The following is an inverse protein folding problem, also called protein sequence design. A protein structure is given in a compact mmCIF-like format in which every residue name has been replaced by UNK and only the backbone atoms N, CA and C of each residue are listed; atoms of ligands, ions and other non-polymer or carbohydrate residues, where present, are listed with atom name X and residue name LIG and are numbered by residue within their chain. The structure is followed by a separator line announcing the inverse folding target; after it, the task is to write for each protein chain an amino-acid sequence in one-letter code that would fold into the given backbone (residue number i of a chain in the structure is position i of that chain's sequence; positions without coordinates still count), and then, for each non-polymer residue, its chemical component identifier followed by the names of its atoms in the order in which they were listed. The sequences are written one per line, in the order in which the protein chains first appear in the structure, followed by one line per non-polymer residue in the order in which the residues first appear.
data_IF_810224860817
#
_entry.id   IF_810224860817
#
_cell.length_a   1.000
_cell.length_b   1.000
_cell.length_c   1.000
_cell.angle_alpha   90.00
_cell.angle_beta   90.00
_cell.angle_gamma   90.00
#
_symmetry.space_group_name_H-M   'P 1'
#
loop_
_entity.id
_entity.type
_entity.pdbx_description
1 polymer ?
#
# COMPACT_ATOMS: atom_id res chain seq x y z
N UNK A 1 -39.09 1.44 -21.63
CA UNK A 1 -39.97 1.14 -20.54
C UNK A 1 -40.18 -0.61 -20.60
N UNK A 2 -40.75 -0.93 -21.14
CA UNK A 2 -40.65 -2.32 -21.04
C UNK A 2 -39.66 -3.17 -20.98
N UNK A 3 -38.79 -3.28 -21.75
CA UNK A 3 -37.49 -3.44 -21.47
C UNK A 3 -36.55 -3.33 -20.58
N UNK A 4 -37.07 -2.14 -19.80
CA UNK A 4 -36.51 -1.37 -18.56
C UNK A 4 -36.79 -1.43 -17.19
N UNK A 5 -38.27 -2.16 -17.64
CA UNK A 5 -39.19 -2.89 -16.23
C UNK A 5 -38.65 -4.12 -16.14
N UNK A 6 -38.71 -4.44 -17.17
CA UNK A 6 -38.40 -6.42 -17.31
C UNK A 6 -36.15 -6.53 -16.77
N UNK A 7 -35.74 -5.36 -16.93
CA UNK A 7 -34.40 -5.07 -16.47
C UNK A 7 -34.15 -4.63 -15.03
N UNK A 8 -35.34 -4.63 -14.42
CA UNK A 8 -35.24 -4.02 -13.09
C UNK A 8 -34.96 -2.54 -13.01
N UNK A 9 -35.16 -1.58 -13.78
CA UNK A 9 -34.48 -0.77 -13.58
C UNK A 9 -35.56 0.46 -13.34
N UNK A 10 -35.79 1.04 -12.26
CA UNK A 10 -37.01 1.72 -11.79
C UNK A 10 -36.23 3.00 -11.45
N UNK A 11 -36.58 3.87 -12.73
CA UNK A 11 -36.82 5.51 -12.44
C UNK A 11 -37.45 6.13 -13.89
N UNK A 12 -38.77 6.16 -13.81
CA UNK A 12 -39.69 6.67 -15.13
C UNK A 12 -39.23 8.74 -15.18
N UNK A 13 -38.70 8.79 -13.98
CA UNK A 13 -38.35 10.45 -14.49
C UNK A 13 -37.16 10.81 -14.82
N UNK A 14 -36.00 10.24 -15.20
CA UNK A 14 -34.39 10.48 -15.01
C UNK A 14 -34.05 10.55 -16.33
N UNK A 15 -34.73 10.74 -17.55
CA UNK A 15 -34.04 11.26 -18.77
C UNK A 15 -34.99 12.54 -19.24
N UNK A 16 -34.00 13.65 -19.81
CA UNK A 16 -34.81 14.78 -20.55
C UNK A 16 -35.46 14.10 -21.55
N UNK A 17 -36.49 14.70 -21.62
CA UNK A 17 -37.83 13.53 -22.73
C UNK A 17 -37.02 13.89 -23.81
N UNK A 18 -36.26 14.51 -24.60
CA UNK A 18 -35.81 14.92 -25.82
C UNK A 18 -35.50 13.48 -26.36
N UNK A 19 -35.65 13.30 -28.17
CA UNK A 19 -35.64 12.62 -28.79
C UNK A 19 -33.46 11.83 -28.96
N UNK A 20 -33.14 12.92 -28.63
CA UNK A 20 -31.48 12.30 -28.56
C UNK A 20 -30.92 12.01 -27.49
N UNK A 21 -31.32 11.97 -26.11
CA UNK A 21 -30.77 11.68 -24.98
C UNK A 21 -31.44 10.01 -25.03
N UNK A 22 -32.73 9.76 -25.48
CA UNK A 22 -32.95 8.71 -26.15
C UNK A 22 -32.39 7.55 -26.44
N UNK A 23 -31.65 8.34 -27.34
CA UNK A 23 -30.81 7.27 -28.33
C UNK A 23 -29.32 7.36 -27.61
N UNK A 24 -29.10 8.09 -26.95
CA UNK A 24 -27.58 8.13 -25.85
C UNK A 24 -28.31 6.66 -25.08
N UNK A 25 -29.04 6.63 -24.29
CA UNK A 25 -29.26 6.02 -23.39
C UNK A 25 -29.38 4.69 -24.12
N UNK A 26 -30.19 4.42 -25.11
CA UNK A 26 -30.47 2.89 -25.82
C UNK A 26 -29.28 2.76 -26.01
N UNK A 27 -28.11 3.58 -26.78
CA UNK A 27 -26.57 3.13 -27.24
C UNK A 27 -25.84 2.53 -26.05
N UNK A 28 -26.44 3.24 -24.88
CA UNK A 28 -24.97 3.38 -23.24
C UNK A 28 -25.81 2.29 -23.10
N UNK A 29 -26.84 1.64 -22.88
CA UNK A 29 -27.38 0.33 -22.26
C UNK A 29 -26.82 -0.95 -23.45
N UNK A 30 -26.37 -0.70 -24.82
CA UNK A 30 -25.74 -1.77 -25.73
C UNK A 30 -24.76 -3.09 -24.84
N UNK A 31 -25.52 -4.27 -25.07
CA UNK A 31 -24.31 -5.20 -24.36
C UNK A 31 -22.75 -4.59 -24.99
N UNK A 32 -22.40 -4.32 -26.00
CA UNK A 32 -20.93 -3.70 -26.34
C UNK A 32 -20.36 -2.84 -25.60
N UNK A 33 -21.04 -2.16 -25.54
CA UNK A 33 -20.67 -0.62 -24.63
C UNK A 33 -20.72 -1.39 -22.86
N UNK A 34 -21.41 -2.19 -22.67
CA UNK A 34 -20.88 -2.39 -21.49
C UNK A 34 -20.14 -3.88 -21.32
N UNK A 35 -19.70 -4.37 -22.20
CA UNK A 35 -18.35 -5.07 -22.27
C UNK A 35 -17.43 -4.53 -22.65
N UNK A 36 -17.62 -3.58 -23.16
CA UNK A 36 -16.32 -2.43 -23.84
C UNK A 36 -15.99 -1.89 -21.97
N UNK A 37 -16.77 -1.40 -21.07
CA UNK A 37 -17.02 -0.64 -19.92
C UNK A 37 -16.14 -1.50 -18.95
N UNK A 38 -16.33 -2.70 -19.24
CA UNK A 38 -15.69 -4.14 -17.99
C UNK A 38 -14.77 -4.69 -19.17
N UNK A 39 -14.37 -4.24 -19.83
CA UNK A 39 -12.94 -4.47 -20.29
C UNK A 39 -12.09 -3.60 -19.87
N UNK A 40 -12.15 -2.11 -20.40
CA UNK A 40 -12.01 -1.28 -19.60
C UNK A 40 -11.60 -1.39 -18.00
N UNK A 41 -12.33 -1.35 -17.35
CA UNK A 41 -12.18 -1.85 -15.71
C UNK A 41 -11.49 -3.10 -15.53
N UNK A 42 -11.27 -4.08 -16.15
CA UNK A 42 -10.18 -5.14 -16.34
C UNK A 42 -8.94 -4.74 -16.61
N UNK A 43 -8.84 -4.39 -17.47
CA UNK A 43 -7.72 -3.79 -18.00
C UNK A 43 -7.18 -2.73 -17.08
N UNK A 44 -7.95 -1.85 -16.51
CA UNK A 44 -6.95 -1.08 -15.01
C UNK A 44 -7.01 -2.15 -14.30
N UNK A 45 -7.27 -3.19 -13.84
CA UNK A 45 -6.73 -4.08 -12.97
C UNK A 45 -5.22 -4.43 -13.33
N UNK A 46 -5.68 -5.18 -14.34
CA UNK A 46 -4.40 -6.21 -15.14
C UNK A 46 -2.70 -4.96 -15.40
N UNK A 47 -3.31 -3.46 -15.10
CA UNK A 47 -2.54 -2.48 -15.25
C UNK A 47 -1.70 -2.70 -14.22
N UNK A 48 -1.53 -2.98 -13.03
CA UNK A 48 -1.18 -3.13 -11.71
C UNK A 48 -0.23 -4.59 -11.83
N UNK A 49 -0.59 -5.16 -12.63
CA UNK A 49 0.93 -6.44 -13.16
C UNK A 49 1.92 -5.84 -13.83
N UNK A 50 1.29 -4.38 -14.78
CA UNK A 50 2.32 -3.92 -15.52
C UNK A 50 2.81 -2.76 -14.62
N UNK A 51 2.42 -2.74 -13.72
CA UNK A 51 3.12 -0.85 -13.06
C UNK A 51 4.17 -2.12 -11.61
N UNK A 52 5.33 -1.07 -11.97
CA UNK A 52 6.60 -1.53 -10.94
C UNK A 52 6.41 -1.42 -9.51
N UNK A 53 6.06 -2.51 -8.89
CA UNK A 53 5.98 -2.00 -6.78
C UNK A 53 6.88 -0.50 -6.60
N UNK A 54 5.99 0.10 -6.14
CA UNK A 54 6.57 1.48 -6.15
C UNK A 54 8.18 1.37 -5.20
N UNK A 55 8.09 0.12 -4.34
CA UNK A 55 9.76 0.10 -3.58
C UNK A 55 10.69 -0.48 -4.42
N UNK A 56 10.55 -1.45 -5.33
CA UNK A 56 11.58 -1.39 -6.32
C UNK A 56 11.89 -0.18 -7.77
N UNK A 57 11.34 0.97 -7.47
CA UNK A 57 11.64 1.72 -8.01
C UNK A 57 13.08 2.69 -7.17
N UNK A 58 12.97 2.41 -6.10
CA UNK A 58 13.83 3.32 -4.74
C UNK A 58 15.10 2.21 -4.54
N UNK A 59 14.97 0.81 -5.22
CA UNK A 59 16.15 0.48 -4.48
C UNK A 59 17.38 0.54 -5.80
N UNK A 60 18.96 1.09 -4.76
CA UNK A 60 19.86 1.23 -5.35
C UNK A 60 20.02 0.60 -7.14
N UNK A 61 20.14 1.28 -8.09
CA UNK A 61 20.87 0.27 -9.16
C UNK A 61 21.85 -0.36 -8.82
N UNK A 62 22.20 -1.44 -8.93
CA UNK A 62 23.92 -2.04 -9.29
C UNK A 62 24.49 -1.71 -10.53
N UNK A 63 25.52 -1.02 -10.40
CA UNK A 63 26.43 -0.60 -11.58
C UNK A 63 26.65 -1.88 -12.62
N UNK A 64 25.98 -1.66 -13.90
CA UNK A 64 26.24 -1.92 -14.79
C UNK A 64 24.55 -3.12 -15.10
N UNK A 65 23.46 -2.70 -14.58
CA UNK A 65 22.35 -3.52 -14.19
C UNK A 65 21.91 -2.43 -16.29
N UNK A 66 21.39 -3.40 -16.95
CA UNK A 66 20.84 -2.86 -18.24
C UNK A 66 19.54 -1.71 -18.19
N UNK A 67 19.51 -0.53 -18.63
CA UNK A 67 18.53 0.62 -18.22
C UNK A 67 16.84 0.10 -18.22
N UNK A 68 16.67 -0.09 -16.97
CA UNK A 68 14.99 -0.20 -16.83
C UNK A 68 14.15 0.92 -17.23
N UNK A 69 14.17 0.70 -19.04
CA UNK A 69 13.31 1.65 -19.67
C UNK A 69 11.83 1.07 -18.58
N UNK A 70 11.33 2.22 -17.64
CA UNK A 70 10.28 2.16 -17.11
C UNK A 70 9.13 2.51 -18.62
N UNK A 71 8.37 1.52 -19.15
CA UNK A 71 7.28 1.99 -19.83
C UNK A 71 6.50 3.20 -19.18
N UNK A 72 6.14 4.23 -19.53
CA UNK A 72 5.34 5.45 -18.93
C UNK A 72 3.88 4.76 -19.01
N UNK A 73 3.56 3.94 -17.94
CA UNK A 73 2.20 3.42 -17.82
C UNK A 73 1.17 5.17 -17.87
N UNK A 74 1.69 5.74 -16.82
CA UNK A 74 0.83 6.97 -17.12
C UNK A 74 0.03 7.54 -18.29
N UNK A 75 0.65 7.33 -19.47
CA UNK A 75 -0.37 7.56 -20.85
C UNK A 75 -1.12 7.07 -21.00
N UNK A 76 -1.32 5.59 -20.18
CA UNK A 76 -2.21 4.31 -20.35
C UNK A 76 -3.36 4.80 -19.14
N UNK A 77 -2.66 4.99 -17.85
CA UNK A 77 -3.35 5.65 -16.83
C UNK A 77 -4.49 6.45 -17.19
N UNK A 78 -3.94 7.72 -18.03
CA UNK A 78 -4.70 9.15 -18.35
C UNK A 78 -5.60 8.35 -19.87
N UNK A 79 -5.36 7.39 -20.62
CA UNK A 79 -6.46 6.77 -21.51
C UNK A 79 -7.42 6.49 -20.76
N UNK A 80 -7.27 5.45 -19.67
CA UNK A 80 -8.55 4.88 -19.03
C UNK A 80 -9.18 5.95 -18.10
N UNK A 81 -8.10 6.81 -17.47
CA UNK A 81 -9.01 7.95 -16.71
C UNK A 81 -10.07 9.28 -18.05
N UNK A 82 -9.71 8.90 -19.15
CA UNK A 82 -10.16 10.03 -20.03
C UNK A 82 -11.57 9.06 -20.97
N UNK A 83 -11.54 7.22 -20.61
CA UNK A 83 -12.91 6.35 -20.74
C UNK A 83 -14.10 6.80 -19.79
N UNK A 84 -12.91 6.87 -18.50
CA UNK A 84 -14.19 7.08 -17.16
C UNK A 84 -14.85 8.15 -17.59
N UNK A 85 -14.21 9.10 -17.88
CA UNK A 85 -14.56 10.80 -17.58
C UNK A 85 -15.53 10.80 -18.40
N UNK A 86 -15.53 10.22 -20.17
CA UNK A 86 -16.44 10.09 -21.02
C UNK A 86 -17.51 9.64 -21.03
N UNK A 87 -17.86 8.51 -19.83
CA UNK A 87 -19.10 7.45 -19.36
C UNK A 87 -19.73 8.20 -18.11
N UNK A 88 -19.11 8.99 -17.81
CA UNK A 88 -19.89 9.87 -16.03
C UNK A 88 -19.98 11.30 -17.69
N UNK A 89 -19.86 11.52 -18.67
CA UNK A 89 -20.26 12.78 -19.47
C UNK A 89 -21.47 12.30 -20.27
N UNK A 90 -21.04 11.03 -20.57
CA UNK A 90 -22.91 10.52 -21.16
C UNK A 90 -23.56 10.46 -20.26
N UNK A 91 -23.38 9.42 -18.85
CA UNK A 91 -24.80 9.59 -17.68
C UNK A 91 -24.84 11.08 -17.43
N UNK A 92 -24.42 11.89 -17.20
CA UNK A 92 -24.66 13.30 -16.88
C UNK A 92 -25.66 13.66 -18.35
N UNK A 93 -25.08 14.02 -19.38
CA UNK A 93 -25.54 14.04 -20.82
C UNK A 93 -27.37 13.74 -20.59
N UNK A 94 -27.64 12.59 -20.57
CA UNK A 94 -28.85 11.59 -20.73
C UNK A 94 -29.84 11.88 -19.33
N UNK A 95 -28.99 11.96 -18.36
CA UNK A 95 -29.73 11.93 -16.88
C UNK A 95 -29.66 13.38 -16.33
N UNK A 96 -29.05 14.28 -16.64
CA UNK A 96 -29.02 15.93 -16.35
C UNK A 96 -28.41 15.95 -14.64
N UNK A 97 -27.80 17.35 -14.98
CA UNK A 97 -26.63 17.45 -13.91
C UNK A 97 -26.77 16.96 -12.25
N UNK A 98 -28.39 17.41 -12.01
CA UNK A 98 -29.24 17.32 -10.58
C UNK A 98 -29.52 16.07 -10.72
N UNK A 99 -29.87 15.54 -11.30
CA UNK A 99 -30.62 14.10 -11.24
C UNK A 99 -29.15 12.97 -11.03
N UNK A 100 -28.11 13.38 -11.57
CA UNK A 100 -26.90 12.85 -11.41
C UNK A 100 -26.35 12.80 -10.00
N UNK A 101 -26.22 14.14 -9.62
CA UNK A 101 -25.99 13.99 -8.08
C UNK A 101 -26.90 13.92 -7.29
N UNK A 102 -27.76 13.01 -7.64
CA UNK A 102 -28.84 13.01 -6.13
C UNK A 102 -28.92 11.54 -5.81
N UNK A 103 -28.33 11.17 -6.77
CA UNK A 103 -27.80 9.59 -6.71
C UNK A 103 -26.30 9.04 -5.81
N UNK A 104 -26.57 8.72 -4.64
CA UNK A 104 -25.43 8.27 -3.79
C UNK A 104 -24.48 7.24 -4.61
N UNK A 105 -24.99 6.59 -5.41
CA UNK A 105 -24.23 5.71 -5.91
C UNK A 105 -23.33 6.37 -7.38
N UNK A 106 -23.72 6.88 -7.97
CA UNK A 106 -22.94 7.98 -8.75
C UNK A 106 -22.44 9.52 -8.63
N UNK A 107 -22.58 9.56 -7.37
CA UNK A 107 -21.73 10.82 -6.78
C UNK A 107 -20.52 10.16 -6.22
N UNK A 108 -20.81 8.67 -5.52
CA UNK A 108 -19.47 8.11 -5.36
C UNK A 108 -18.68 7.68 -6.23
N UNK A 109 -19.28 7.35 -8.09
CA UNK A 109 -18.47 6.92 -8.77
C UNK A 109 -17.86 8.48 -9.88
N UNK A 110 -18.56 9.56 -9.19
CA UNK A 110 -17.40 10.68 -9.62
C UNK A 110 -16.63 11.31 -8.67
N UNK A 111 -16.84 10.86 -7.64
CA UNK A 111 -15.80 11.35 -6.73
C UNK A 111 -14.38 10.29 -6.55
N UNK A 112 -14.83 9.45 -7.32
CA UNK A 112 -13.54 8.30 -7.50
C UNK A 112 -13.17 8.27 -8.67
N UNK A 113 -13.35 9.00 -9.14
CA UNK A 113 -12.98 9.18 -11.07
C UNK A 113 -12.07 10.62 -10.56
N UNK A 114 -12.38 11.12 -10.12
CA UNK A 114 -11.61 12.71 -9.41
C UNK A 114 -10.53 12.61 -8.64
N UNK A 115 -10.95 11.48 -7.76
CA UNK A 115 -9.30 11.10 -6.87
C UNK A 115 -8.34 10.39 -7.52
N UNK A 116 -8.73 9.48 -8.75
CA UNK A 116 -7.71 8.95 -9.94
C UNK A 116 -7.53 10.09 -10.75
N UNK A 117 -8.45 11.03 -11.29
CA UNK A 117 -7.49 12.46 -11.89
C UNK A 117 -6.58 13.06 -10.75
N UNK A 118 -6.48 13.37 -9.86
CA UNK A 118 -5.89 14.07 -8.87
C UNK A 118 -4.47 13.25 -8.57
N UNK A 119 -4.75 11.93 -8.71
CA UNK A 119 -3.88 11.08 -8.67
C UNK A 119 -2.51 11.01 -9.88
N UNK A 120 -3.27 10.82 -11.46
CA UNK A 120 -2.18 10.89 -12.07
C UNK A 120 -2.07 12.35 -12.81
N UNK A 121 -2.48 13.49 -11.75
CA UNK A 121 -2.37 14.66 -11.93
C UNK A 121 -0.72 14.93 -11.66
N UNK A 122 -0.58 14.42 -9.65
CA UNK A 122 0.17 14.16 -9.38
C UNK A 122 1.48 13.26 -9.61
N UNK A 123 1.16 12.59 -10.00
CA UNK A 123 1.79 10.84 -11.02
C UNK A 123 2.96 11.88 -12.00
N UNK A 124 2.49 12.75 -12.71
CA UNK A 124 2.61 13.66 -13.98
C UNK A 124 3.61 15.07 -13.51
N UNK A 125 3.27 15.90 -12.22
CA UNK A 125 4.06 16.91 -11.81
C UNK A 125 5.11 16.51 -11.15
N UNK A 126 4.99 15.68 -10.52
CA UNK A 126 6.55 14.71 -9.47
C UNK A 126 6.21 15.14 -8.32
N UNK A 127 5.40 15.87 -7.81
CA UNK A 127 5.24 16.37 -6.54
C UNK A 127 5.15 15.14 -5.50
N UNK A 128 4.46 14.39 -5.87
CA UNK A 128 4.15 12.95 -4.88
C UNK A 128 3.96 12.06 -5.43
N UNK A 129 4.63 11.04 -5.09
CA UNK A 129 4.47 9.30 -5.65
C UNK A 129 3.92 8.45 -4.99
N UNK A 130 2.35 8.93 -4.79
CA UNK A 130 1.87 7.45 -3.48
C UNK A 130 0.48 7.73 -4.35
N UNK A 131 0.49 6.73 -5.05
CA UNK A 131 -0.86 6.10 -5.69
C UNK A 131 -2.35 5.83 -5.37
N UNK A 132 -2.78 6.76 -4.59
CA UNK A 132 -3.54 6.66 -3.62
C UNK A 132 -5.10 5.77 -4.34
N UNK A 133 -4.78 5.98 -6.05
CA UNK A 133 -5.80 5.66 -6.61
C UNK A 133 -5.72 4.11 -6.94
N UNK A 134 -4.52 3.58 -6.67
CA UNK A 134 -5.07 1.75 -6.53
C UNK A 134 -5.71 1.30 -5.50
N UNK A 135 -5.96 1.85 -3.98
CA UNK A 135 -7.34 1.64 -3.58
C UNK A 135 -8.49 1.92 -3.53
N UNK A 136 -8.73 2.58 -4.57
CA UNK A 136 -9.88 3.04 -5.39
C UNK A 136 -10.28 2.55 -6.74
N UNK A 137 -9.00 0.71 -7.36
CA UNK A 137 -9.47 0.71 -8.15
C UNK A 137 -10.50 -0.45 -7.84
N UNK A 138 -10.60 -1.37 -6.32
CA UNK A 138 -11.59 -2.34 -6.60
C UNK A 138 -12.78 -1.51 -6.23
N UNK A 139 -12.99 -0.70 -6.06
CA UNK A 139 -14.17 0.48 -5.74
C UNK A 139 -14.54 0.87 -6.91
N UNK A 140 -13.75 1.03 -7.98
CA UNK A 140 -14.07 1.48 -9.17
C UNK A 140 -15.81 0.04 -9.98
N UNK A 141 -15.24 -1.23 -9.72
CA UNK A 141 -15.53 -2.18 -10.37
C UNK A 141 -17.06 -2.47 -9.32
N UNK A 142 -16.76 -2.17 -7.73
CA UNK A 142 -18.10 -1.96 -7.05
C UNK A 142 -18.87 -1.20 -7.27
N UNK A 143 -18.76 0.29 -8.21
CA UNK A 143 -19.60 1.32 -8.79
C UNK A 143 -19.81 0.81 -10.08
N UNK A 144 -19.59 0.38 -11.13
CA UNK A 144 -19.48 -0.12 -12.18
C UNK A 144 -21.04 -1.45 -12.40
N UNK A 145 -20.67 -2.14 -11.34
CA UNK A 145 -21.92 -3.25 -11.65
C UNK A 145 -22.99 -3.30 -10.96
N UNK A 146 -24.11 -3.09 -11.03
CA UNK A 146 -25.48 -3.20 -10.14
C UNK A 146 -25.41 -4.07 -9.26
N UNK A 147 -24.94 -5.48 -9.49
CA UNK A 147 -24.83 -6.54 -8.58
C UNK A 147 -24.09 -6.61 -7.58
N UNK A 148 -23.15 -5.89 -7.93
CA UNK A 148 -22.24 -5.73 -6.88
C UNK A 148 -22.71 -4.30 -5.37
N UNK A 149 -23.25 -3.64 -6.57
CA UNK A 149 -23.91 -2.20 -5.45
C UNK A 149 -24.89 -3.07 -4.56
N UNK A 150 -25.95 -4.14 -5.82
CA UNK A 150 -26.95 -4.47 -4.77
C UNK A 150 -26.33 -5.52 -3.00
N UNK A 151 -25.46 -6.49 -3.48
CA UNK A 151 -24.64 -7.06 -2.45
C UNK A 151 -23.94 -6.20 -1.45
N UNK A 152 -23.15 -4.96 -1.86
CA UNK A 152 -22.72 -4.23 -0.39
C UNK A 152 -23.46 -3.63 -0.12
N UNK A 153 -24.98 -2.73 -0.73
CA UNK A 153 -25.92 -2.43 0.00
C UNK A 153 -26.49 -3.39 1.55
N UNK A 154 -26.41 -4.53 0.72
CA UNK A 154 -27.29 -5.72 1.62
C UNK A 154 -26.30 -5.84 2.63
N UNK A 155 -24.87 -6.16 2.43
CA UNK A 155 -24.14 -6.30 3.58
C UNK A 155 -23.64 -4.91 4.70
N UNK A 156 -23.53 -3.91 3.90
CA UNK A 156 -24.27 -2.07 4.62
C UNK A 156 -25.58 -2.18 5.90
N UNK A 157 -26.50 -3.17 4.98
CA UNK A 157 -27.66 -3.00 5.88
C UNK A 157 -27.54 -4.05 7.17
N UNK A 158 -27.03 -5.15 6.75
CA UNK A 158 -27.04 -6.33 7.65
C UNK A 158 -25.63 -5.97 8.92
N UNK A 159 -24.73 -5.07 8.56
CA UNK A 159 -23.78 -4.08 9.82
C UNK A 159 -24.60 -4.08 10.98
N UNK A 160 -25.13 -2.61 10.74
CA UNK A 160 -26.53 -2.40 12.11
C UNK A 160 -26.73 -3.48 12.73
N UNK A 161 -27.28 -4.74 12.33
CA UNK A 161 -27.69 -5.96 13.23
C UNK A 161 -26.61 -6.49 13.47
N UNK A 162 -25.66 -6.53 13.09
CA UNK A 162 -24.47 -7.06 13.58
C UNK A 162 -23.77 -6.67 14.63
N UNK A 163 -23.76 -4.85 14.72
CA UNK A 163 -23.47 -4.16 15.95
C UNK A 163 -23.07 -4.88 17.22
N UNK A 164 -24.24 -5.47 17.79
CA UNK A 164 -24.32 -5.76 18.93
C UNK A 164 -23.20 -7.04 19.76
N UNK A 165 -22.77 -8.07 18.83
CA UNK A 165 -22.35 -9.25 18.90
C UNK A 165 -20.67 -8.72 18.48
N UNK A 166 -20.36 -7.65 17.06
CA UNK A 166 -19.07 -7.42 17.68
C UNK A 166 -18.89 -6.52 18.38
N UNK A 167 -19.58 -5.70 19.35
CA UNK A 167 -19.14 -4.99 20.44
C UNK A 167 -18.63 -6.08 21.70
N UNK A 168 -19.78 -6.75 21.52
CA UNK A 168 -19.33 -7.80 22.57
C UNK A 168 -18.24 -8.83 22.35
N UNK A 169 -17.82 -9.42 20.94
CA UNK A 169 -16.85 -9.81 20.73
C UNK A 169 -15.26 -8.70 20.84
N UNK A 170 -15.66 -7.33 20.30
CA UNK A 170 -14.10 -6.14 20.31
C UNK A 170 -14.03 -6.30 22.25
N UNK A 171 -15.26 -6.29 22.87
CA UNK A 171 -15.17 -6.20 24.57
C UNK A 171 -13.95 -7.74 25.14
N UNK A 172 -14.53 -8.78 24.43
CA UNK A 172 -13.94 -9.67 24.53
C UNK A 172 -12.24 -9.84 24.36
N UNK A 173 -11.83 -9.58 23.77
CA UNK A 173 -10.98 -9.06 22.86
C UNK A 173 -9.97 -8.51 23.88
N UNK A 174 -10.89 -7.01 23.77
CA UNK A 174 -10.10 -6.23 25.26
C UNK A 174 -9.87 -7.09 26.34
N UNK A 175 -10.28 -7.68 26.99
CA UNK A 175 -10.21 -7.67 27.82
C UNK A 175 -9.33 -9.25 27.88
N UNK A 176 -9.37 -9.94 27.13
CA UNK A 176 -7.88 -11.35 26.86
C UNK A 176 -6.90 -10.73 26.50
N UNK A 177 -6.72 -8.98 25.53
CA UNK A 177 -5.50 -8.63 25.22
C UNK A 177 -4.90 -8.40 26.83
N UNK A 178 -6.12 -7.47 27.63
CA UNK A 178 -5.24 -7.24 28.61
C UNK A 178 -4.50 -7.80 29.62
N UNK A 179 -5.40 -9.15 29.98
CA UNK A 179 -5.15 -10.13 30.19
C UNK A 179 -3.65 -10.67 29.68
N UNK A 180 -3.71 -10.80 28.40
CA UNK A 180 -2.49 -11.55 27.72
C UNK A 180 -1.06 -10.60 27.96
N UNK A 181 -1.25 -9.68 27.98
CA UNK A 181 0.25 -8.35 28.61
C UNK A 181 -0.24 -8.52 30.08
N UNK A 182 -0.87 -8.96 31.29
CA UNK A 182 -0.43 -8.93 32.18
C UNK A 182 0.53 -10.52 32.30
N UNK A 183 -0.32 -11.62 32.02
CA UNK A 183 0.24 -13.03 32.21
C UNK A 183 2.07 -12.76 31.41
N UNK A 184 2.16 -12.12 30.38
CA UNK A 184 3.31 -12.06 29.73
C UNK A 184 3.85 -11.43 30.00
N UNK A 185 4.14 -10.30 30.84
CA UNK A 185 4.66 -9.62 31.84
C UNK A 185 5.17 -10.08 33.24
N UNK A 186 3.91 -11.03 33.74
CA UNK A 186 4.42 -11.16 35.18
C UNK A 186 5.08 -12.42 34.84
N UNK A 187 5.39 -13.42 33.50
CA UNK A 187 6.24 -14.39 33.25
C UNK A 187 7.64 -13.82 33.29
N UNK A 188 7.98 -12.57 32.26
CA UNK A 188 9.79 -12.16 31.62
C UNK A 188 9.74 -11.54 33.19
N UNK A 189 9.04 -10.94 34.31
CA UNK A 189 9.81 -10.47 35.61
C UNK A 189 10.29 -11.85 36.59
N UNK A 190 9.78 -13.27 36.35
CA UNK A 190 10.33 -14.51 36.58
C UNK A 190 11.78 -15.24 36.11
N UNK A 191 11.25 -14.90 34.87
CA UNK A 191 12.86 -15.03 33.84
C UNK A 191 13.57 -14.42 33.97
N UNK A 192 13.67 -13.19 34.71
CA UNK A 192 14.65 -11.98 34.97
C UNK A 192 14.98 -12.06 36.09
N UNK A 193 14.14 -12.61 37.23
CA UNK A 193 14.71 -13.30 38.36
C UNK A 193 15.13 -14.49 38.35
N UNK A 194 15.22 -14.96 37.66
CA UNK A 194 16.43 -16.71 37.43
C UNK A 194 17.61 -15.95 36.81
N UNK A 195 17.24 -15.60 35.64
CA UNK A 195 18.32 -15.03 35.35
C UNK A 195 19.96 -13.92 36.52
N UNK A 196 19.05 -13.33 37.32
CA UNK A 196 19.86 -12.33 38.35
C UNK A 196 20.10 -13.63 39.13
N UNK A 197 20.12 -15.22 39.44
CA UNK A 197 20.94 -16.11 40.64
C UNK A 197 22.30 -15.61 39.57
N UNK A 198 22.81 -14.98 40.40
CA UNK A 198 24.88 -15.55 40.35
C UNK A 198 24.93 -17.02 39.92
N UNK A 199 25.11 -16.83 38.56
CA UNK A 199 26.11 -18.25 38.21
C UNK A 199 27.57 -18.40 39.01
N UNK A 200 27.74 -19.65 39.40
CA UNK A 200 29.40 -19.50 39.92
C UNK A 200 30.54 -19.49 39.02
N UNK A 201 30.35 -18.79 37.74
CA UNK A 201 31.17 -19.00 36.59
C UNK A 201 31.72 -17.24 36.91
N UNK A 202 33.46 -17.16 37.06
CA UNK A 202 33.98 -16.15 36.85
C UNK A 202 33.78 -15.27 35.48
N UNK A 203 33.97 -13.88 35.32
CA UNK A 203 33.68 -13.44 34.07
C UNK A 203 35.13 -13.59 33.26
N UNK A 204 34.95 -14.28 32.62
CA UNK A 204 35.95 -14.24 31.48
C UNK A 204 35.93 -13.15 30.33
N UNK A 205 36.34 -11.86 31.18
CA UNK A 205 36.23 -10.84 29.61
C UNK A 205 36.79 -9.37 30.83
N UNK A 206 37.68 -9.40 31.68
CA UNK A 206 38.21 -8.30 31.88
C UNK A 206 38.42 -7.20 30.59
N UNK A 207 37.30 -5.49 30.78
CA UNK A 207 37.56 -4.68 30.20
C UNK A 207 39.34 -4.31 29.41
N UNK A 208 39.62 -4.63 28.70
CA UNK A 208 40.95 -4.37 28.28
C UNK A 208 40.79 -2.39 28.21
N UNK A 209 41.70 -1.86 29.83
CA UNK A 209 42.27 -0.37 29.97
C UNK A 209 43.17 -0.37 29.09
N UNK A 210 43.36 0.35 28.52
CA UNK A 210 44.60 1.03 27.96
C UNK A 210 45.36 2.09 28.39
N UNK A 211 47.01 1.89 28.23
CA UNK A 211 47.83 2.76 29.40
C UNK A 211 47.29 3.71 29.03
N UNK A 212 46.99 4.84 30.25
CA UNK A 212 47.41 6.33 30.23
C UNK A 212 48.50 6.99 29.34
N UNK A 213 48.77 8.08 28.29
CA UNK A 213 49.55 8.81 27.77
C UNK A 213 50.32 9.68 29.02
N UNK A 214 51.32 10.08 29.28
CA UNK A 214 52.34 10.38 29.94
C UNK A 214 51.94 12.07 29.27
N UNK A 215 51.97 13.01 30.26
CA UNK A 215 51.85 14.41 29.78
C UNK A 215 53.02 15.25 28.56
N UNK A 216 52.87 16.07 28.04
CA UNK A 216 54.07 16.38 27.35
C UNK A 216 54.93 17.20 28.33
N UNK A 217 56.54 16.46 28.57
CA UNK A 217 57.21 16.89 29.20
C UNK A 217 58.82 16.90 28.43
N UNK A 218 58.87 17.61 27.48
CA UNK A 218 60.47 18.28 27.13
C UNK A 218 61.67 17.15 26.91
N UNK A 219 61.33 17.02 25.35
CA UNK A 219 62.79 16.59 24.60
C UNK A 219 64.22 16.89 25.55
N UNK A 220 64.64 15.33 25.65
CA UNK A 220 66.42 15.35 25.40
C UNK A 220 66.85 13.91 25.01
N UNK A 221 67.39 13.94 23.24
CA UNK A 221 67.58 13.34 23.12
C UNK A 221 68.69 12.06 23.39
N UNK A 222 68.29 10.91 22.72
CA UNK A 222 69.83 10.07 21.76
C UNK A 222 69.35 8.65 21.71
N UNK A 223 69.45 8.39 20.00
CA UNK A 223 69.49 7.26 19.69
C UNK A 223 70.70 6.35 19.77
N UNK A 224 71.40 5.46 19.14
CA UNK A 224 70.75 5.62 17.49
C UNK A 224 70.08 3.71 17.61
N UNK A 225 69.38 3.01 17.09
CA UNK A 225 68.92 2.08 15.38
C UNK A 225 69.40 1.13 15.66
N UNK A 226 68.90 -0.01 15.58
CA UNK A 226 69.08 -1.49 14.75
C UNK A 226 68.07 -1.44 13.98
N UNK A 227 68.25 -2.38 12.99
CA UNK A 227 66.82 -2.61 11.26
C UNK A 227 65.89 -4.04 11.62
N UNK A 228 64.77 -3.91 11.34
CA UNK A 228 64.40 -4.76 10.92
C UNK A 228 64.71 -5.71 9.93
N UNK A 229 65.02 -6.98 10.23
CA UNK A 229 65.17 -8.65 9.44
C UNK A 229 64.09 -9.52 9.70
N UNK A 230 64.46 -10.21 8.25
CA UNK A 230 62.55 -10.91 7.96
C UNK A 230 62.83 -12.66 8.83
N UNK A 231 61.30 -12.67 9.29
CA UNK A 231 60.53 -13.46 10.55
C UNK A 231 61.35 -14.49 9.35
N UNK A 232 62.05 -15.69 10.42
CA UNK A 232 62.01 -16.92 10.44
C UNK A 232 61.09 -17.66 10.86
N UNK A 233 60.57 -18.86 9.86
CA UNK A 233 59.68 -19.61 10.47
C UNK A 233 60.20 -20.74 11.41
N UNK A 234 60.91 -20.51 12.42
CA UNK A 234 61.28 -21.58 13.58
C UNK A 234 60.39 -21.11 14.94
N UNK A 235 59.93 -20.06 15.10
CA UNK A 235 60.01 -19.83 16.04
C UNK A 235 57.81 -20.15 16.49
N UNK A 236 57.38 -21.25 15.98
CA UNK A 236 56.04 -21.75 15.53
C UNK A 236 56.04 -22.82 16.52
N UNK A 237 57.09 -23.83 16.58
CA UNK A 237 57.69 -24.70 17.23
C UNK A 237 57.62 -25.06 18.62
N UNK A 238 57.84 -23.97 19.33
CA UNK A 238 57.99 -23.91 20.75
C UNK A 238 56.96 -23.29 21.73
N UNK A 239 55.44 -23.22 20.66
CA UNK A 239 54.60 -22.44 21.63
C UNK A 239 53.47 -24.09 21.66
N UNK A 240 53.63 -24.86 21.24
CA UNK A 240 52.31 -26.01 21.32
C UNK A 240 53.00 -26.97 22.21
N UNK A 241 53.76 -27.19 23.55
CA UNK A 241 54.33 -27.86 24.30
C UNK A 241 54.42 -27.09 25.57
N UNK A 242 53.17 -26.14 26.24
CA UNK A 242 52.92 -25.99 27.05
C UNK A 242 50.99 -25.92 27.42
#
# INVERSE_FOLDING_TARGET
FVSDALAGRSRPAAYKGDSRSLRVYKCHHSAAYRSFLTLVAVAHMALVLVESPSGWRQLPVAPGSPPRTFMSTTAIEGAILLAYCLDIAIQVRYAGVSTYLSSRWNSLEAIITLLFCADVITTATGLVHVQFSRAFRPLFVVTKRRHVRFLVTGVLHAVPALTPLLLIALALLAIFSFVGVLLLSSSSGLIEGLATQPLPFPPLCSPFVPPREPPPGNLSWAGPETPLGPWNSTDAASLLAS
#
